data_IF_179050080419
#
_entry.id   IF_179050080419
#
_cell.length_a   1.000
_cell.length_b   1.000
_cell.length_c   1.000
_cell.angle_alpha   90.00
_cell.angle_beta   90.00
_cell.angle_gamma   90.00
#
_symmetry.space_group_name_H-M   'P 1'
#
loop_
_entity.id
_entity.type
_entity.pdbx_description
1 polymer ?
#
# COMPACT_ATOMS: atom_id res chain seq x y z
N UNK A 1 39.28 -33.03 21.67
CA UNK A 1 38.94 -32.44 20.46
C UNK A 1 37.69 -32.81 19.88
N UNK A 2 37.58 -33.51 19.60
CA UNK A 2 35.74 -34.06 19.01
C UNK A 2 34.29 -33.69 19.51
N UNK A 3 34.48 -32.90 20.66
CA UNK A 3 33.17 -32.43 21.28
C UNK A 3 33.12 -30.88 20.67
N UNK A 4 34.01 -30.43 20.29
CA UNK A 4 34.15 -28.86 19.50
C UNK A 4 33.46 -28.77 18.05
N UNK A 5 33.77 -29.92 17.46
CA UNK A 5 33.72 -29.96 16.60
C UNK A 5 32.05 -30.36 16.13
N UNK A 6 31.27 -31.35 17.14
CA UNK A 6 30.03 -31.49 17.15
C UNK A 6 29.08 -30.13 17.03
N UNK A 7 29.75 -29.49 18.05
CA UNK A 7 29.50 -27.79 18.86
C UNK A 7 28.65 -27.46 17.14
N UNK A 8 30.04 -26.94 16.91
CA UNK A 8 29.77 -26.32 15.37
C UNK A 8 28.96 -27.11 14.61
N UNK A 9 28.56 -28.03 13.88
CA UNK A 9 27.42 -28.83 13.72
C UNK A 9 25.71 -28.34 13.96
N UNK A 10 26.13 -28.11 14.96
CA UNK A 10 24.48 -27.95 15.98
C UNK A 10 24.28 -26.62 15.90
N UNK A 11 25.22 -25.32 15.59
CA UNK A 11 25.38 -24.36 15.93
C UNK A 11 24.18 -24.08 14.56
N UNK A 12 24.70 -24.42 13.38
CA UNK A 12 24.30 -24.40 11.64
C UNK A 12 23.24 -24.58 11.94
N UNK A 13 22.42 -25.74 12.27
CA UNK A 13 20.45 -26.27 12.37
C UNK A 13 19.71 -25.11 13.01
N UNK A 14 20.43 -24.40 14.01
CA UNK A 14 19.72 -22.97 14.46
C UNK A 14 20.01 -22.18 14.21
N UNK A 15 20.28 -21.80 12.71
CA UNK A 15 20.24 -21.05 11.95
C UNK A 15 19.20 -19.94 11.44
N UNK A 16 18.06 -19.55 12.27
CA UNK A 16 17.25 -18.72 11.54
C UNK A 16 17.42 -18.70 9.83
N UNK A 17 16.30 -19.22 9.21
CA UNK A 17 15.99 -19.16 7.43
C UNK A 17 16.02 -17.62 7.70
N UNK A 18 16.93 -16.65 7.20
CA UNK A 18 16.92 -15.74 6.55
C UNK A 18 16.56 -15.30 5.28
N UNK A 19 15.32 -15.09 5.23
CA UNK A 19 14.25 -14.61 4.22
C UNK A 19 15.00 -13.22 3.67
N UNK A 20 15.38 -12.82 2.93
CA UNK A 20 15.93 -11.50 2.51
C UNK A 20 14.93 -10.50 2.21
N UNK A 21 14.86 -9.72 3.36
CA UNK A 21 14.25 -8.55 2.90
C UNK A 21 13.91 -7.78 2.10
N UNK A 22 13.54 -7.64 1.08
CA UNK A 22 13.50 -6.78 -0.54
C UNK A 22 13.25 -5.26 -0.30
N UNK A 23 13.69 -4.22 -0.59
CA UNK A 23 13.02 -2.57 -0.78
C UNK A 23 12.35 -2.99 -2.04
N UNK A 24 10.87 -2.74 -1.72
CA UNK A 24 9.97 -2.52 -2.46
C UNK A 24 9.51 -1.40 -2.60
N UNK A 25 9.21 -1.01 -3.91
CA UNK A 25 8.56 0.06 -4.16
C UNK A 25 6.72 -0.26 -4.42
N UNK A 26 6.22 0.84 -3.74
CA UNK A 26 4.98 0.69 -3.80
C UNK A 26 4.26 1.79 -4.31
N UNK A 27 3.08 1.59 -4.79
CA UNK A 27 2.49 2.77 -5.29
C UNK A 27 0.78 2.36 -5.49
N UNK A 28 0.19 3.50 -4.80
CA UNK A 28 -0.88 3.33 -4.60
C UNK A 28 -2.04 4.50 -4.78
N UNK A 29 -3.64 4.43 -5.98
CA UNK A 29 -4.57 5.51 -6.20
C UNK A 29 -5.42 5.12 -5.33
N UNK A 30 -5.66 5.57 -4.46
CA UNK A 30 -7.35 5.41 -3.43
C UNK A 30 -8.19 6.06 -4.36
N UNK A 31 -9.84 5.82 -4.72
CA UNK A 31 -10.22 6.45 -5.48
C UNK A 31 -12.09 6.11 -5.25
N UNK A 32 -13.10 6.78 -5.37
CA UNK A 32 -14.39 6.66 -5.19
C UNK A 32 -14.71 6.34 -6.42
N UNK A 33 -16.09 5.63 -6.49
CA UNK A 33 -17.01 5.83 -7.39
C UNK A 33 -17.99 6.34 -7.38
N UNK A 34 -18.28 7.19 -7.87
CA UNK A 34 -19.19 8.76 -7.86
C UNK A 34 -20.96 8.00 -8.12
N UNK A 35 -20.32 6.72 -9.07
CA UNK A 35 -21.97 6.33 -9.66
C UNK A 35 -22.03 4.93 -8.48
N UNK A 36 -21.66 4.92 -7.16
CA UNK A 36 -21.99 4.00 -6.18
C UNK A 36 -21.88 4.59 -5.19
N UNK A 37 -23.33 4.37 -4.36
CA UNK A 37 -23.51 5.49 -2.96
C UNK A 37 -22.30 5.06 -2.30
N UNK A 38 -21.90 5.79 -1.41
CA UNK A 38 -21.55 6.10 -0.60
C UNK A 38 -21.93 5.37 0.84
N UNK A 39 -21.08 4.64 1.45
CA UNK A 39 -21.66 3.66 2.68
C UNK A 39 -20.88 4.00 3.70
N UNK A 40 -21.65 4.54 4.94
CA UNK A 40 -21.08 5.23 6.28
C UNK A 40 -21.00 3.62 6.63
N UNK A 41 -19.65 3.72 7.27
CA UNK A 41 -18.52 3.05 8.10
C UNK A 41 -18.99 3.69 9.54
N UNK A 42 -18.30 2.59 10.57
CA UNK A 42 -18.21 2.95 12.07
C UNK A 42 -16.79 3.77 11.75
N UNK A 43 -16.72 4.70 12.87
CA UNK A 43 -15.68 5.98 12.71
C UNK A 43 -14.56 5.06 12.51
N UNK A 44 -13.25 5.58 11.99
CA UNK A 44 -11.81 5.65 12.07
C UNK A 44 -11.53 5.21 13.34
N UNK A 45 -11.09 4.38 14.35
CA UNK A 45 -10.54 4.57 15.62
C UNK A 45 -9.29 5.31 16.11
N UNK A 46 -9.13 6.04 17.23
CA UNK A 46 -8.30 6.69 17.61
C UNK A 46 -7.08 6.00 17.30
N UNK A 47 -6.75 4.93 16.92
CA UNK A 47 -5.68 3.84 16.98
C UNK A 47 -6.03 3.36 15.35
N UNK A 48 -6.16 4.10 14.30
CA UNK A 48 -6.25 4.00 13.20
C UNK A 48 -4.80 3.27 12.56
N UNK A 49 -4.13 3.55 12.97
CA UNK A 49 -2.68 3.03 12.58
C UNK A 49 -2.06 1.67 12.84
N UNK A 50 -2.81 1.03 13.58
CA UNK A 50 -2.87 -0.46 14.70
C UNK A 50 -1.34 -0.27 14.67
N UNK A 51 -1.09 0.65 15.26
CA UNK A 51 0.89 0.21 15.47
C UNK A 51 1.83 0.63 14.47
N UNK A 52 1.09 0.73 13.45
CA UNK A 52 2.07 0.68 11.82
C UNK A 52 3.15 1.86 12.11
N UNK A 53 4.12 1.83 11.78
CA UNK A 53 4.98 3.12 11.50
C UNK A 53 4.64 4.40 10.42
N UNK A 54 4.31 5.41 10.70
CA UNK A 54 4.17 6.57 9.78
C UNK A 54 5.02 6.51 8.32
N UNK A 55 3.93 6.74 6.96
CA UNK A 55 5.02 6.79 6.01
C UNK A 55 5.93 8.40 6.55
N UNK A 56 7.79 7.64 5.93
CA UNK A 56 8.44 8.95 6.43
C UNK A 56 8.39 9.84 4.78
N UNK A 57 9.35 11.02 5.34
CA UNK A 57 8.87 11.52 3.66
C UNK A 57 10.42 11.29 2.87
N UNK A 58 11.65 10.28 3.64
CA UNK A 58 12.23 9.62 2.87
C UNK A 58 12.41 8.55 2.53
N UNK A 59 10.82 7.49 2.66
CA UNK A 59 10.65 6.55 1.99
C UNK A 59 9.87 6.87 0.91
N UNK A 60 9.29 8.19 0.97
CA UNK A 60 8.50 8.71 -0.33
C UNK A 60 9.34 8.70 -1.57
N UNK A 61 8.49 8.27 -2.80
CA UNK A 61 8.72 8.34 -4.11
C UNK A 61 7.62 9.19 -5.13
N UNK A 62 8.18 9.88 -6.32
CA UNK A 62 7.56 10.53 -6.88
C UNK A 62 6.76 9.39 -7.58
N UNK A 63 5.30 9.26 -7.41
CA UNK A 63 4.30 8.64 -8.02
C UNK A 63 4.85 8.27 -9.87
N UNK A 64 4.30 7.32 -10.53
CA UNK A 64 4.72 6.88 -11.84
C UNK A 64 3.74 6.57 -12.33
N UNK A 65 2.02 6.27 -11.73
CA UNK A 65 0.67 6.09 -12.24
C UNK A 65 0.31 7.74 -12.75
N UNK A 66 0.82 8.77 -12.81
CA UNK A 66 0.12 9.65 -12.96
C UNK A 66 -0.91 10.11 -14.23
N UNK A 67 -0.20 9.28 -15.32
CA UNK A 67 -1.54 8.61 -16.56
C UNK A 67 -3.20 7.80 -16.26
N UNK A 68 -2.31 6.97 -15.06
CA UNK A 68 -3.57 6.27 -14.72
C UNK A 68 -4.66 7.20 -13.68
N UNK A 69 -3.95 7.71 -13.01
CA UNK A 69 -4.52 8.65 -11.94
C UNK A 69 -5.36 10.05 -13.44
N UNK A 70 -5.01 10.45 -13.90
CA UNK A 70 -5.14 11.88 -14.99
C UNK A 70 -6.74 11.07 -15.73
N UNK A 71 -6.39 9.57 -16.14
CA UNK A 71 -7.65 9.27 -16.69
C UNK A 71 -8.77 8.58 -16.05
N UNK A 72 -8.36 8.46 -14.71
CA UNK A 72 -9.56 8.30 -13.55
C UNK A 72 -9.91 9.72 -13.69
N UNK A 73 -9.78 10.84 -13.34
CA UNK A 73 -10.20 12.16 -13.50
C UNK A 73 -10.76 12.80 -14.50
N UNK A 74 -10.64 12.01 -16.15
CA UNK A 74 -11.25 12.73 -16.77
C UNK A 74 -12.39 12.38 -17.28
N UNK A 75 -12.89 11.44 -16.33
CA UNK A 75 -14.36 10.83 -16.37
C UNK A 75 -15.34 11.59 -14.95
N UNK A 76 -16.55 11.54 -15.05
CA UNK A 76 -17.28 11.94 -13.84
C UNK A 76 -17.91 10.89 -12.63
N UNK A 77 -17.03 9.77 -13.52
CA UNK A 77 -17.72 7.95 -12.72
C UNK A 77 -16.56 7.96 -11.32
N UNK A 78 -15.07 8.94 -11.06
CA UNK A 78 -14.53 8.14 -10.31
C UNK A 78 -14.36 9.99 -10.18
N UNK A 79 -13.44 9.96 -8.69
CA UNK A 79 -12.77 10.76 -7.68
C UNK A 79 -11.43 10.20 -7.04
N UNK A 80 -10.40 10.90 -7.53
CA UNK A 80 -9.04 10.58 -6.94
C UNK A 80 -8.81 10.97 -5.43
N UNK A 81 -8.63 10.09 -4.62
CA UNK A 81 -8.68 10.80 -3.02
C UNK A 81 -7.73 10.72 -2.51
N UNK A 82 -6.44 9.81 -2.96
CA UNK A 82 -5.18 10.17 -2.57
C UNK A 82 -4.09 9.20 -3.70
N UNK A 83 -3.38 9.98 -3.78
CA UNK A 83 -2.26 9.14 -4.74
C UNK A 83 -0.48 9.30 -3.79
N UNK A 84 -0.57 7.68 -3.63
CA UNK A 84 1.28 7.88 -2.76
C UNK A 84 1.87 6.96 -3.46
N UNK A 85 3.49 6.90 -3.29
CA UNK A 85 4.20 6.05 -3.64
C UNK A 85 4.76 6.51 -2.71
N UNK A 86 5.79 4.99 -2.28
CA UNK A 86 7.05 4.93 -1.37
C UNK A 86 7.82 3.65 -1.35
N UNK A 87 8.74 3.88 -0.52
CA UNK A 87 9.66 2.15 -0.67
C UNK A 87 9.79 2.25 0.90
N UNK A 88 9.27 0.40 0.96
CA UNK A 88 9.39 -0.64 2.19
C UNK A 88 10.42 -1.67 2.10
N UNK A 89 10.44 -1.90 3.02
CA UNK A 89 11.13 -3.26 3.56
C UNK A 89 9.84 -4.43 3.49
N UNK A 90 10.38 -5.57 2.64
CA UNK A 90 9.02 -6.52 2.85
C UNK A 90 9.91 -7.58 2.46
N UNK A 91 9.36 -8.22 3.62
CA UNK A 91 9.98 -10.31 3.95
C UNK A 91 8.41 -11.13 3.78
N UNK A 92 9.31 -11.48 4.48
CA UNK A 92 7.88 -13.10 5.12
C UNK A 92 6.79 -12.53 6.29
N UNK A 93 7.44 -11.71 6.78
CA UNK A 93 6.47 -11.15 8.08
C UNK A 93 5.86 -10.05 7.76
N UNK A 94 4.47 -9.35 7.65
CA UNK A 94 3.61 -8.40 7.55
C UNK A 94 4.48 -7.57 7.63
N UNK A 95 4.69 -6.45 6.64
CA UNK A 95 5.42 -5.19 6.69
C UNK A 95 4.31 -4.20 6.03
N UNK A 96 3.83 -3.20 7.68
CA UNK A 96 2.82 -2.60 7.46
C UNK A 96 3.24 -0.92 7.74
N UNK A 97 2.36 -0.13 6.77
CA UNK A 97 2.56 1.55 6.49
C UNK A 97 1.54 2.02 7.02
N UNK A 98 1.79 3.12 7.49
CA UNK A 98 0.57 3.95 7.71
C UNK A 98 0.83 5.25 6.92
N UNK A 99 -0.74 5.55 6.39
CA UNK A 99 -0.60 6.57 5.12
C UNK A 99 -1.75 7.38 5.72
N UNK A 100 -1.71 8.95 5.89
CA UNK A 100 -2.68 10.32 5.51
C UNK A 100 -2.96 10.76 4.75
N UNK A 101 -3.57 11.68 4.22
CA UNK A 101 -3.43 12.49 3.37
C UNK A 101 -4.48 13.79 4.00
N UNK A 102 -4.15 14.74 3.46
CA UNK A 102 -5.13 15.95 3.80
C UNK A 102 -4.25 16.67 5.54
N UNK A 103 -4.80 17.64 5.88
CA UNK A 103 -4.23 18.25 7.53
C UNK A 103 -4.77 17.27 7.77
N UNK A 104 -3.70 16.94 9.39
CA UNK A 104 -3.94 16.45 10.73
C UNK A 104 -4.76 17.22 11.48
N UNK A 105 -5.95 16.71 12.07
CA UNK A 105 -6.37 17.20 13.43
C UNK A 105 -6.81 16.79 14.30
N UNK A 106 -6.47 16.67 15.39
CA UNK A 106 -6.46 15.52 17.00
C UNK A 106 -6.33 14.21 16.44
N UNK A 107 -4.96 13.91 15.93
CA UNK A 107 -4.78 12.41 15.09
C UNK A 107 -5.51 11.64 14.06
N UNK A 108 -6.71 12.34 13.68
CA UNK A 108 -7.43 11.94 12.69
C UNK A 108 -6.63 12.92 11.17
N UNK A 109 -6.74 12.49 9.72
CA UNK A 109 -6.63 12.79 8.37
C UNK A 109 -8.06 12.87 8.12
N UNK A 110 -8.73 13.71 7.26
CA UNK A 110 -9.08 13.58 5.89
C UNK A 110 -9.23 12.14 5.16
N UNK A 111 -8.66 11.51 4.90
CA UNK A 111 -8.00 10.04 4.87
C UNK A 111 -6.79 9.58 5.16
N UNK A 112 -7.16 8.20 5.71
CA UNK A 112 -5.63 7.44 7.17
C UNK A 112 -6.22 6.06 6.32
N UNK A 113 -5.49 5.51 6.74
CA UNK A 113 -5.12 3.97 6.70
C UNK A 113 -3.77 2.95 7.06
N UNK A 114 -3.79 2.58 6.65
CA UNK A 114 -2.52 1.06 6.38
C UNK A 114 -2.99 0.44 5.36
N UNK A 115 -1.44 0.01 4.69
CA UNK A 115 -0.84 -0.92 3.74
C UNK A 115 -0.41 -1.92 4.24
N UNK A 116 -0.21 -3.27 4.15
CA UNK A 116 0.31 -4.57 4.62
C UNK A 116 0.85 -5.25 3.54
N UNK A 117 1.89 -5.60 3.83
CA UNK A 117 2.87 -6.35 2.64
C UNK A 117 3.46 -7.64 3.22
N UNK A 118 3.29 -8.56 2.46
CA UNK A 118 4.28 -10.23 2.97
C UNK A 118 4.81 -10.50 1.48
N UNK A 119 5.53 -10.85 1.32
CA UNK A 119 5.97 -11.95 0.38
C UNK A 119 6.55 -13.13 0.82
N UNK A 120 5.32 -14.18 0.26
CA UNK A 120 5.53 -15.46 0.66
C UNK A 120 5.95 -15.97 -0.93
N UNK A 121 5.04 -17.06 -1.21
CA UNK A 121 5.22 -17.80 -2.67
C UNK A 121 4.21 -16.33 -3.47
N UNK A 122 3.42 -15.44 -3.25
CA UNK A 122 3.20 -14.53 -3.44
C UNK A 122 3.54 -13.42 -3.02
N UNK A 123 2.87 -12.48 -3.75
CA UNK A 123 2.57 -10.66 -2.98
C UNK A 123 1.80 -11.33 -1.84
N UNK A 124 1.26 -10.88 -0.31
CA UNK A 124 0.22 -10.25 0.03
C UNK A 124 0.00 -9.62 0.17
N UNK A 125 -1.06 -8.64 0.24
CA UNK A 125 -1.48 -7.20 0.51
C UNK A 125 -2.50 -7.14 0.93
N UNK A 126 -2.61 -6.48 2.61
CA UNK A 126 -4.03 -5.99 3.05
C UNK A 126 -4.08 -4.52 3.37
N UNK A 127 -5.50 -4.19 2.86
CA UNK A 127 -5.20 -2.65 2.67
C UNK A 127 -6.86 -2.34 3.63
N UNK A 128 -6.32 -1.09 4.41
CA UNK A 128 -7.53 -0.85 5.18
C UNK A 128 -7.34 1.13 5.34
N UNK A 129 -8.28 1.82 5.06
CA UNK A 129 -8.47 3.34 4.59
C UNK A 129 -9.83 3.68 5.41
N UNK A 130 -9.91 4.89 6.08
CA UNK A 130 -11.01 5.52 5.83
C UNK A 130 -10.93 7.00 5.65
N UNK A 131 -12.47 7.28 4.96
CA UNK A 131 -11.93 8.76 4.28
C UNK A 131 -13.35 8.87 5.25
N UNK A 132 -12.62 10.31 5.84
CA UNK A 132 -12.97 10.74 6.76
C UNK A 132 -13.74 12.48 6.30
N UNK A 133 -15.46 12.55 6.94
CA UNK A 133 -15.61 13.72 7.05
C UNK A 133 -15.25 14.43 8.34
N UNK A 134 -14.41 15.63 8.56
CA UNK A 134 -14.02 16.12 9.85
C UNK A 134 -14.77 17.17 10.06
N UNK A 135 -15.46 17.80 11.13
CA UNK A 135 -15.91 18.92 11.68
C UNK A 135 -14.71 20.04 11.78
N UNK A 136 -15.14 21.35 11.88
CA UNK A 136 -14.12 22.38 12.04
C UNK A 136 -13.02 22.56 13.38
N UNK A 137 -13.59 21.40 14.38
CA UNK A 137 -12.67 21.29 15.62
C UNK A 137 -12.18 19.78 14.98
N UNK A 138 -11.51 18.75 14.56
CA UNK A 138 -11.04 17.95 13.66
C UNK A 138 -12.14 16.44 14.49
N UNK A 139 -13.44 16.63 14.95
CA UNK A 139 -13.92 15.31 15.26
C UNK A 139 -14.68 14.49 13.75
N UNK A 140 -13.91 13.51 14.09
CA UNK A 140 -15.02 12.45 12.99
C UNK A 140 -16.33 12.56 13.11
N UNK A 141 -17.12 13.04 11.61
CA UNK A 141 -18.40 13.48 11.74
C UNK A 141 -18.76 12.14 11.24
N UNK A 142 -18.22 11.48 9.83
CA UNK A 142 -18.48 10.12 9.29
C UNK A 142 -17.75 9.87 8.70
N UNK A 143 -17.24 8.18 8.42
CA UNK A 143 -16.17 7.25 7.65
C UNK A 143 -16.75 6.87 6.73
N UNK A 144 -16.28 6.36 5.83
CA UNK A 144 -15.98 5.15 4.22
C UNK A 144 -14.92 4.55 4.85
N UNK A 145 -15.23 3.41 5.03
CA UNK A 145 -13.64 2.42 4.98
C UNK A 145 -14.22 1.70 4.20
N UNK A 146 -12.58 1.26 3.54
CA UNK A 146 -12.68 0.55 2.47
C UNK A 146 -11.34 -0.33 3.62
N UNK A 147 -11.40 -2.04 3.42
CA UNK A 147 -11.06 -3.36 3.45
C UNK A 147 -10.90 -4.06 2.76
N UNK A 148 -9.99 -4.37 2.01
CA UNK A 148 -9.87 -5.46 1.41
C UNK A 148 -8.52 -6.38 1.19
N UNK A 149 -8.36 -7.75 1.18
CA UNK A 149 -7.30 -8.34 1.17
C UNK A 149 -7.24 -8.71 -0.22
N UNK A 150 -5.86 -9.19 -0.45
CA UNK A 150 -5.43 -10.16 -1.97
C UNK A 150 -4.04 -10.50 -1.57
N UNK A 151 -3.75 -12.15 -1.69
CA UNK A 151 -3.14 -13.04 -1.69
C UNK A 151 -1.91 -13.41 -2.75
N UNK A 152 -2.15 -13.00 -3.88
CA UNK A 152 -1.59 -13.30 -4.51
C UNK A 152 -1.58 -12.19 -6.04
N UNK A 153 -1.08 -10.77 -5.60
CA UNK A 153 -0.52 -9.82 -6.21
C UNK A 153 0.77 -10.12 -6.81
N UNK A 154 0.73 -9.92 -8.13
CA UNK A 154 1.75 -9.81 -8.82
C UNK A 154 2.63 -8.83 -8.79
N UNK A 155 3.88 -9.21 -8.85
CA UNK A 155 5.06 -7.56 -8.65
C UNK A 155 5.41 -7.45 -10.25
N UNK A 156 5.27 -6.01 -9.74
CA UNK A 156 4.88 -5.02 -11.07
C UNK A 156 4.03 -4.62 -11.61
N UNK A 157 2.78 -5.44 -11.67
CA UNK A 157 1.67 -5.36 -12.13
C UNK A 157 0.56 -4.14 -11.49
N UNK A 158 -0.20 -3.88 -12.14
CA UNK A 158 -1.59 -2.96 -11.54
C UNK A 158 -2.09 -3.97 -10.95
N UNK A 159 -3.14 -3.91 -9.75
CA UNK A 159 -3.39 -4.49 -8.82
C UNK A 159 -4.76 -3.87 -8.48
N UNK A 160 -5.93 -4.08 -8.96
CA UNK A 160 -7.47 -3.22 -8.50
C UNK A 160 -8.00 -3.92 -7.53
N UNK A 161 -8.51 -3.35 -6.59
CA UNK A 161 -9.03 -3.97 -5.14
C UNK A 161 -10.39 -3.30 -5.02
N UNK A 162 -11.20 -3.92 -5.15
CA UNK A 162 -12.86 -3.10 -5.24
C UNK A 162 -12.88 -3.73 -3.60
N UNK A 163 -13.66 -2.54 -2.88
CA UNK A 163 -14.22 -2.24 -2.08
C UNK A 163 -15.68 -1.42 -2.25
N UNK A 164 -16.34 -1.81 -2.90
CA UNK A 164 -17.67 -1.02 -3.89
C UNK A 164 -17.24 0.32 -4.12
N UNK A 165 -17.74 1.08 -2.93
CA UNK A 165 -17.57 2.25 -3.44
C UNK A 165 -16.37 3.03 -3.30
N UNK A 166 -15.75 2.61 -2.96
CA UNK A 166 -14.37 2.94 -2.71
C UNK A 166 -13.58 1.81 -3.24
N UNK A 167 -12.09 1.79 -3.91
CA UNK A 167 -11.45 1.30 -3.94
C UNK A 167 -9.65 1.61 -4.77
N UNK A 168 -8.67 0.44 -4.57
CA UNK A 168 -7.32 0.48 -4.23
C UNK A 168 -6.82 0.34 -5.85
N UNK A 169 -6.44 1.41 -6.52
CA UNK A 169 -5.37 0.82 -7.64
C UNK A 169 -4.16 0.80 -7.35
N UNK A 170 -3.57 -0.41 -6.81
CA UNK A 170 -2.05 -0.48 -6.78
C UNK A 170 -1.18 -1.47 -7.14
N UNK A 171 0.37 -1.19 -7.36
CA UNK A 171 1.23 -1.76 -7.86
C UNK A 171 2.29 -1.88 -6.64
N UNK A 172 2.82 -3.01 -6.79
CA UNK A 172 3.84 -3.29 -5.54
C UNK A 172 4.83 -4.01 -6.65
N UNK A 173 6.32 -3.23 -6.23
CA UNK A 173 7.09 -3.19 -7.53
C UNK A 173 8.76 -4.32 -6.63
N UNK A 174 8.64 -5.34 -6.56
CA UNK A 174 9.86 -6.17 -6.00
C UNK A 174 11.12 -5.67 -6.32
N UNK A 175 12.43 -5.59 -5.64
CA UNK A 175 13.77 -5.20 -6.10
C UNK A 175 14.71 -6.30 -7.02
N UNK A 176 14.77 -5.23 -7.88
CA UNK A 176 15.48 -5.84 -9.13
C UNK A 176 14.63 -6.25 -10.34
N UNK A 177 13.23 -5.80 -9.90
CA UNK A 177 12.57 -6.09 -11.03
C UNK A 177 12.66 -4.82 -11.83
N UNK A 178 13.09 -5.77 -13.53
CA UNK A 178 13.62 -4.35 -14.65
C UNK A 178 12.43 -3.42 -15.03
N UNK A 179 12.84 -1.98 -15.01
CA UNK A 179 12.04 -1.11 -15.44
C UNK A 179 11.68 -1.46 -16.85
N UNK A 180 10.68 -2.02 -17.16
CA UNK A 180 10.32 -2.28 -18.76
C UNK A 180 10.22 -1.07 -19.15
N UNK A 181 11.47 -0.87 -20.54
CA UNK A 181 11.60 0.46 -21.62
C UNK A 181 9.82 0.80 -21.92
N UNK A 182 9.49 2.00 -21.51
CA UNK A 182 8.44 2.69 -22.21
C UNK A 182 9.01 2.28 -24.13
N UNK A 183 7.94 1.43 -24.40
CA UNK A 183 7.93 1.88 -26.05
C UNK A 183 7.62 2.62 -26.64
N UNK A 184 9.09 3.98 -27.04
CA UNK A 184 8.99 4.60 -27.66
C UNK A 184 7.46 4.90 -28.56
N UNK A 185 6.32 5.57 -28.47
CA UNK A 185 5.61 5.02 -29.52
C UNK A 185 6.01 5.10 -31.03
N UNK A 186 6.88 6.17 -31.18
CA UNK A 186 7.64 5.89 -32.50
C UNK A 186 8.02 4.68 -33.68
N UNK A 187 8.19 3.71 -32.14
CA UNK A 187 8.80 2.65 -32.71
C UNK A 187 7.69 1.21 -33.42
N UNK A 188 6.51 1.90 -33.07
CA UNK A 188 5.51 1.22 -33.36
C UNK A 188 4.90 0.95 -34.38
N UNK A 189 5.39 2.39 -35.69
CA UNK A 189 4.75 2.93 -37.30
C UNK A 189 5.74 2.20 -38.12
N UNK A 190 6.63 1.17 -38.01
CA UNK A 190 7.44 0.55 -39.10
C UNK A 190 6.84 -0.60 -39.52
#
# INVERSE_FOLDING_TARGET
MRAIRCLTLLLALFAPAAFAEGLYQVEMILVRQNSVPAFTSPFAPEDWSAGAPRLTKDAERRPALEDEATRLEATADYTVLMHKAWQQQVGSEPSRIAVGEGTEQFGHFPIEGNLSIAEGRFITVEANFWVNQLDGNGNVLQSEQFRQSNSNVKGGQLTFLDGGHLAVLLKVTPPGTPKMPVMDPEMMEQ
#
